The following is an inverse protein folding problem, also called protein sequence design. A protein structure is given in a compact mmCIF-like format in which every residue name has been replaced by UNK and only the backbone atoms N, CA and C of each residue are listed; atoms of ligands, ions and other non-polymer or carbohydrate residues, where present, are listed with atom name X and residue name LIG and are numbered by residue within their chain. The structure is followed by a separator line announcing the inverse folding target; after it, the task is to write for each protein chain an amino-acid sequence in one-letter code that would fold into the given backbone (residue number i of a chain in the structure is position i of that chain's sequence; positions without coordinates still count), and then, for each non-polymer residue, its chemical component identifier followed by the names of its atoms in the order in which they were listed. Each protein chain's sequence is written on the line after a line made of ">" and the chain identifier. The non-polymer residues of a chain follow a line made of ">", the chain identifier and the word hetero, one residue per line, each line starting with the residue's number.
data_IF_480044157831
#
_entry.id   IF_480044157831
#
_cell.length_a   1.000
_cell.length_b   1.000
_cell.length_c   1.000
_cell.angle_alpha   90.00
_cell.angle_beta   90.00
_cell.angle_gamma   90.00
#
_symmetry.space_group_name_H-M   'P 1'
#
loop_
_entity.id
_entity.type
_entity.pdbx_description
1 polymer ?
#
# COMPACT_ATOMS: atom_id res chain seq x y z
N UNK A 1 28.79 -17.12 8.84
CA UNK A 1 28.36 -15.70 8.51
C UNK A 1 27.36 -15.81 7.56
N UNK A 2 26.96 -16.42 6.21
CA UNK A 2 26.06 -16.16 5.59
C UNK A 2 24.87 -16.38 6.00
N UNK A 3 24.36 -16.70 6.57
CA UNK A 3 22.68 -17.17 6.91
C UNK A 3 22.42 -15.95 8.05
N UNK A 4 23.34 -15.56 8.80
CA UNK A 4 22.53 -14.32 9.30
C UNK A 4 22.50 -13.46 8.93
N UNK A 5 23.10 -12.99 8.13
CA UNK A 5 23.19 -11.86 6.67
C UNK A 5 21.65 -11.82 6.21
N UNK A 6 21.55 -12.76 5.60
CA UNK A 6 20.58 -13.58 4.71
C UNK A 6 19.27 -12.81 5.94
N UNK A 7 19.54 -13.89 7.18
CA UNK A 7 17.96 -13.19 7.51
C UNK A 7 17.85 -11.56 8.37
N UNK A 8 19.09 -11.02 8.45
CA UNK A 8 18.51 -9.26 8.32
C UNK A 8 18.52 -8.79 7.52
N UNK A 9 19.06 -9.72 6.48
CA UNK A 9 18.31 -8.70 5.24
C UNK A 9 17.06 -8.96 4.81
N UNK A 10 16.43 -10.20 4.93
CA UNK A 10 14.88 -10.66 4.64
C UNK A 10 14.26 -9.71 5.92
N UNK A 11 14.26 -9.03 7.08
CA UNK A 11 13.95 -8.41 8.19
C UNK A 11 14.18 -6.90 7.36
N UNK A 12 14.93 -6.64 6.88
CA UNK A 12 15.06 -5.29 6.73
C UNK A 12 14.16 -5.01 5.63
N UNK A 13 14.83 -5.32 4.58
CA UNK A 13 13.63 -5.29 3.44
C UNK A 13 12.31 -5.21 3.51
N UNK A 14 11.88 -6.30 4.38
CA UNK A 14 10.29 -6.53 4.99
C UNK A 14 9.97 -5.17 5.31
N UNK A 15 10.36 -4.96 6.26
CA UNK A 15 10.50 -3.60 7.37
C UNK A 15 10.12 -2.58 6.97
N UNK A 16 11.48 -1.99 5.21
CA UNK A 16 10.94 -0.81 4.88
C UNK A 16 9.87 -1.19 3.93
N UNK A 17 9.70 -2.36 3.25
CA UNK A 17 8.21 -2.12 2.37
C UNK A 17 7.66 -2.17 3.20
N UNK A 18 6.83 -2.62 4.57
CA UNK A 18 6.26 -2.27 5.23
C UNK A 18 5.55 -1.32 5.61
N UNK A 19 6.86 -0.30 6.32
CA UNK A 19 6.50 1.05 6.23
C UNK A 19 6.36 2.08 5.11
N UNK A 20 6.30 1.72 4.17
CA UNK A 20 6.59 2.65 2.37
C UNK A 20 5.09 2.25 2.70
N UNK A 21 4.33 1.06 2.37
CA UNK A 21 3.28 0.87 2.29
C UNK A 21 2.00 1.24 2.86
N UNK A 22 2.30 1.17 4.47
CA UNK A 22 1.26 1.60 5.33
C UNK A 22 1.15 3.12 5.16
N UNK A 23 2.71 3.85 5.05
CA UNK A 23 2.59 5.27 4.76
C UNK A 23 1.94 5.86 3.63
N UNK A 24 1.87 5.02 2.17
CA UNK A 24 1.44 5.11 1.20
C UNK A 24 -0.19 5.03 1.34
N UNK A 25 -0.38 3.88 1.84
CA UNK A 25 -1.45 3.30 1.84
C UNK A 25 -2.87 4.52 2.27
N UNK A 26 -1.96 5.12 3.93
CA UNK A 26 -2.49 5.82 4.84
C UNK A 26 -2.44 7.30 4.12
N UNK A 27 -1.78 7.89 3.28
CA UNK A 27 -1.23 9.03 3.16
C UNK A 27 -2.41 9.32 1.65
N UNK A 28 -2.93 8.28 0.97
CA UNK A 28 -3.56 8.53 0.01
C UNK A 28 -4.74 7.86 0.54
N UNK A 29 -5.42 7.50 1.62
CA UNK A 29 -6.92 7.66 2.04
C UNK A 29 -6.69 8.59 2.71
N UNK A 30 -5.91 9.88 3.61
CA UNK A 30 -6.14 10.78 3.77
C UNK A 30 -7.36 12.23 2.59
N UNK A 31 -7.17 11.55 1.25
CA UNK A 31 -7.91 12.16 0.45
C UNK A 31 -7.88 10.92 -0.76
N UNK A 32 -8.92 10.12 -0.39
CA UNK A 32 -9.35 9.23 -1.13
C UNK A 32 -9.79 9.37 -2.70
N UNK A 33 -10.23 10.82 -2.64
CA UNK A 33 -11.30 11.14 -3.97
C UNK A 33 -10.30 11.67 -4.66
N UNK A 34 -9.16 12.69 -4.08
CA UNK A 34 -7.97 13.05 -5.14
C UNK A 34 -7.17 11.92 -5.97
N UNK A 35 -7.39 10.87 -5.02
CA UNK A 35 -7.11 9.51 -5.38
C UNK A 35 -7.56 8.71 -6.58
N UNK A 36 -8.74 9.32 -6.69
CA UNK A 36 -9.57 8.67 -7.13
C UNK A 36 -9.67 9.22 -8.47
N UNK A 37 -9.42 10.43 -8.29
CA UNK A 37 -9.43 11.15 -10.01
C UNK A 37 -7.91 10.86 -10.63
N UNK A 38 -6.97 10.53 -9.82
CA UNK A 38 -6.01 10.16 -10.13
C UNK A 38 -5.97 8.35 -11.55
N UNK A 39 -6.88 7.64 -10.08
CA UNK A 39 -7.69 6.86 -10.82
C UNK A 39 -8.40 6.98 -12.42
N UNK A 40 -9.10 7.48 -12.16
CA UNK A 40 -10.29 7.91 -13.19
C UNK A 40 -9.24 8.39 -14.28
N UNK A 41 -8.33 8.99 -14.16
CA UNK A 41 -7.21 9.53 -15.64
C UNK A 41 -6.71 8.44 -16.37
N UNK A 42 -6.10 7.80 -15.12
CA UNK A 42 -5.70 6.37 -15.48
C UNK A 42 -6.85 5.69 -16.30
N UNK A 43 -8.23 5.15 -15.78
CA UNK A 43 -8.60 4.52 -16.90
C UNK A 43 -9.24 5.35 -18.25
N UNK A 44 -9.42 6.52 -18.16
CA UNK A 44 -9.71 7.15 -19.51
C UNK A 44 -8.60 7.04 -20.68
N UNK A 45 -7.60 7.00 -19.88
CA UNK A 45 -5.99 6.81 -21.14
C UNK A 45 -6.13 5.38 -21.38
N UNK A 46 -6.12 4.35 -20.61
CA UNK A 46 -5.04 2.71 -20.34
C UNK A 46 -6.35 1.80 -20.49
N UNK A 47 -8.04 2.07 -20.09
CA UNK A 47 -8.44 1.08 -19.67
C UNK A 47 -9.76 1.27 -20.19
N UNK A 48 -11.09 0.65 -19.66
CA UNK A 48 -12.35 0.08 -20.32
C UNK A 48 -13.15 1.39 -19.34
N UNK A 49 -13.82 2.70 -20.07
CA UNK A 49 -14.42 3.73 -19.60
C UNK A 49 -15.98 3.30 -18.81
N UNK A 50 -16.03 1.73 -18.82
CA UNK A 50 -17.07 1.13 -18.28
C UNK A 50 -16.51 1.12 -16.80
N UNK A 51 -15.49 1.45 -16.27
CA UNK A 51 -14.65 1.44 -14.59
C UNK A 51 -14.86 2.62 -14.12
N UNK A 52 -15.15 3.95 -15.07
CA UNK A 52 -15.20 4.92 -14.94
C UNK A 52 -16.37 5.66 -12.93
N UNK A 53 -17.10 4.78 -13.10
CA UNK A 53 -18.03 4.96 -11.92
C UNK A 53 -17.79 4.39 -10.46
N UNK A 54 -17.10 3.80 -10.72
CA UNK A 54 -16.30 2.84 -9.73
C UNK A 54 -15.00 3.21 -9.62
N UNK A 55 -14.43 4.09 -9.65
CA UNK A 55 -13.21 5.05 -9.20
C UNK A 55 -13.13 5.76 -7.85
N UNK A 56 -13.76 5.61 -7.27
CA UNK A 56 -13.68 5.97 -5.34
C UNK A 56 -13.42 4.88 -4.15
N UNK A 57 -14.56 3.80 -5.46
CA UNK A 57 -14.14 2.45 -4.47
C UNK A 57 -13.04 1.88 -4.93
N UNK A 58 -12.69 1.54 -5.97
CA UNK A 58 -11.41 1.42 -6.40
C UNK A 58 -10.07 2.02 -5.60
N UNK A 59 -10.43 3.31 -5.51
CA UNK A 59 -9.52 4.10 -4.82
C UNK A 59 -9.66 3.77 -2.91
N UNK A 60 -10.64 3.61 -2.53
CA UNK A 60 -10.65 2.77 -1.39
C UNK A 60 -10.32 1.51 -0.98
N UNK A 61 -10.21 0.91 -2.06
CA UNK A 61 -9.89 -0.67 -2.03
C UNK A 61 -8.37 -0.75 -2.36
N UNK A 62 -7.63 0.12 -3.26
CA UNK A 62 -6.32 -0.09 -3.41
C UNK A 62 -5.83 0.76 -1.80
N UNK A 63 -6.42 1.82 -1.35
CA UNK A 63 -5.48 2.02 -0.05
C UNK A 63 -5.38 1.21 0.90
N UNK A 64 -6.61 0.49 1.15
CA UNK A 64 -7.06 -0.54 2.24
C UNK A 64 -5.93 -1.80 2.03
N UNK A 65 -5.40 -2.48 0.91
CA UNK A 65 -5.05 -3.38 0.28
C UNK A 65 -3.68 -2.88 0.88
N UNK A 66 -2.96 -1.80 0.42
CA UNK A 66 -1.81 -1.42 0.95
C UNK A 66 -1.14 -1.19 2.56
N UNK A 67 -2.32 -0.53 2.45
CA UNK A 67 -2.27 -0.62 4.42
C UNK A 67 -2.12 -1.51 4.72
N UNK A 68 -3.02 -2.23 4.53
CA UNK A 68 -3.16 -4.41 5.18
C UNK A 68 -1.57 -4.78 5.02
N UNK A 69 -1.20 -5.08 3.56
CA UNK A 69 -0.48 -5.42 2.76
C UNK A 69 0.55 -4.87 3.79
N UNK A 70 1.15 -3.80 3.89
CA UNK A 70 1.81 -3.23 4.45
C UNK A 70 2.21 -3.40 6.14
N UNK A 71 1.01 -3.59 6.85
CA UNK A 71 0.70 -3.98 8.37
C UNK A 71 0.93 -5.55 8.67
N UNK A 72 0.98 -6.45 7.84
CA UNK A 72 1.21 -7.68 7.19
C UNK A 72 2.43 -8.24 7.13
N UNK A 73 3.11 -6.90 6.75
CA UNK A 73 4.40 -7.01 6.21
C UNK A 73 5.26 -7.36 7.71
N UNK A 74 4.94 -5.86 8.20
CA UNK A 74 5.57 -5.84 9.97
C UNK A 74 5.27 -7.37 10.82
N UNK A 75 4.59 -7.96 10.53
CA UNK A 75 4.85 -9.14 11.15
C UNK A 75 5.52 -10.44 10.60
N UNK A 76 6.27 -11.29 11.62
CA UNK A 76 6.79 -12.05 10.66
C UNK A 76 6.17 -13.76 10.49
N UNK A 77 5.14 -13.65 10.51
CA UNK A 77 4.41 -14.69 10.52
C UNK A 77 4.12 -15.41 9.29
N UNK A 78 3.63 -14.17 8.12
CA UNK A 78 3.20 -14.55 6.43
C UNK A 78 4.19 -14.33 5.59
N UNK A 79 5.98 -14.18 5.91
CA UNK A 79 6.40 -13.31 4.73
C UNK A 79 6.70 -13.62 4.00
N UNK A 80 5.76 -14.92 3.14
CA UNK A 80 6.14 -15.55 1.82
C UNK A 80 4.59 -14.63 0.92
N UNK A 81 3.67 -14.92 1.84
CA UNK A 81 2.78 -14.20 1.19
C UNK A 81 2.24 -12.69 1.23
N UNK A 82 3.22 -12.11 1.89
CA UNK A 82 3.54 -10.71 2.21
C UNK A 82 4.16 -10.26 0.88
N UNK A 83 5.21 -11.06 0.38
CA UNK A 83 6.25 -10.88 -0.57
C UNK A 83 5.53 -11.04 -1.92
N UNK A 84 5.07 -11.97 -2.00
CA UNK A 84 3.95 -11.99 -3.51
C UNK A 84 3.20 -10.77 -3.37
N UNK A 85 2.32 -10.69 -2.40
CA UNK A 85 1.72 -9.49 -2.34
C UNK A 85 2.73 -8.11 -3.05
N UNK A 86 3.43 -7.53 -2.42
CA UNK A 86 4.37 -6.24 -2.74
C UNK A 86 4.87 -6.74 -4.41
N UNK A 87 5.30 -8.10 -4.66
CA UNK A 87 5.88 -8.06 -5.67
C UNK A 87 4.34 -7.55 -7.06
N UNK A 88 3.57 -8.43 -6.53
CA UNK A 88 2.24 -8.07 -7.63
C UNK A 88 1.79 -6.78 -7.64
N UNK A 89 1.30 -5.86 -6.32
CA UNK A 89 1.21 -4.49 -6.30
C UNK A 89 2.24 -3.51 -6.94
N UNK A 90 3.53 -4.04 -7.00
CA UNK A 90 4.79 -3.11 -7.63
C UNK A 90 4.55 -3.85 -8.92
N UNK A 91 4.49 -4.52 -9.49
CA UNK A 91 4.25 -4.79 -10.65
C UNK A 91 3.40 -4.09 -11.48
N UNK A 92 1.94 -3.97 -11.13
CA UNK A 92 1.08 -3.20 -11.35
C UNK A 92 1.16 -2.19 -11.21
N UNK A 93 2.11 -1.48 -10.61
CA UNK A 93 2.49 0.02 -10.22
C UNK A 93 3.55 0.63 -11.11
N UNK A 94 4.59 -0.41 -11.17
CA UNK A 94 5.87 -0.06 -12.53
C UNK A 94 5.08 0.22 -13.53
N UNK A 95 4.43 -0.70 -14.05
CA UNK A 95 3.52 -0.88 -15.21
C UNK A 95 2.74 0.36 -14.94
N UNK A 96 2.01 0.83 -15.08
CA UNK A 96 1.20 2.07 -14.59
C UNK A 96 2.09 3.31 -14.94
N UNK A 97 2.92 3.51 -13.85
CA UNK A 97 3.89 4.81 -13.99
C UNK A 97 4.89 4.74 -15.37
N UNK A 98 5.56 3.21 -15.66
CA UNK A 98 6.29 3.44 -17.06
C UNK A 98 5.22 3.45 -18.15
N UNK A 99 3.80 3.25 -18.27
CA UNK A 99 2.83 3.71 -19.49
C UNK A 99 2.83 5.38 -19.29
N UNK A 100 2.14 5.74 -18.02
CA UNK A 100 2.33 7.36 -18.16
C UNK A 100 3.84 7.96 -18.15
N UNK A 101 5.13 7.28 -18.00
CA UNK A 101 6.05 8.05 -18.56
C UNK A 101 6.25 7.65 -19.91
N UNK A 102 6.27 6.46 -20.89
CA UNK A 102 6.60 6.44 -21.94
C UNK A 102 5.54 7.15 -23.23
N UNK A 103 4.05 6.81 -22.63
CA UNK A 103 3.02 6.99 -23.30
C UNK A 103 1.74 8.00 -22.41
N UNK A 104 2.27 9.24 -22.50
CA UNK A 104 1.72 10.40 -21.59
C UNK A 104 0.29 10.38 -22.64
N UNK A 105 -0.86 11.62 -21.56
CA UNK A 105 -1.74 11.25 -21.87
C UNK A 105 -1.30 12.73 -23.47
N UNK A 106 -2.55 13.19 -24.06
CA UNK A 106 -3.00 14.18 -24.40
C UNK A 106 -2.92 15.67 -23.73
N UNK A 107 -3.17 15.47 -22.51
CA UNK A 107 -3.00 16.61 -21.88
C UNK A 107 -1.93 16.57 -21.22
N UNK A 108 -0.41 15.86 -21.22
CA UNK A 108 0.34 15.57 -20.74
C UNK A 108 0.69 14.27 -19.53
N UNK A 109 1.69 14.29 -19.22
CA UNK A 109 2.00 12.80 -18.06
C UNK A 109 1.00 13.44 -16.55
N UNK A 110 0.50 12.61 -16.34
CA UNK A 110 -0.08 12.34 -14.89
C UNK A 110 0.65 12.24 -13.83
N UNK A 111 0.63 13.88 -13.37
CA UNK A 111 1.55 14.23 -12.01
C UNK A 111 1.10 13.43 -11.19
N UNK A 112 1.24 12.00 -10.84
CA UNK A 112 0.75 11.39 -10.03
C UNK A 112 1.55 11.61 -8.09
N UNK A 113 0.68 11.77 -7.44
CA UNK A 113 0.94 11.63 -5.79
C UNK A 113 1.28 10.21 -5.70
N UNK A 114 2.29 9.43 -6.51
CA UNK A 114 2.79 8.31 -6.61
C UNK A 114 3.07 7.42 -4.93
N UNK A 115 2.25 6.69 -5.06
CA UNK A 115 2.82 5.49 -3.64
C UNK A 115 2.46 6.34 -2.34
N UNK A 116 2.31 7.66 -2.33
CA UNK A 116 3.05 8.60 -1.12
C UNK A 116 1.80 9.60 -1.05
N UNK A 117 0.53 9.68 -1.17
CA UNK A 117 -0.30 11.11 -1.14
C UNK A 117 0.27 12.09 -1.53
N UNK A 118 -0.63 13.66 -1.01
CA UNK A 118 -0.63 14.56 -1.56
C UNK A 118 0.25 15.41 -0.97
N UNK A 119 1.24 14.29 -0.24
CA UNK A 119 2.96 14.60 0.47
C UNK A 119 3.71 15.85 -0.27
N UNK A 120 4.55 14.90 -1.37
CA UNK A 120 5.30 15.61 -2.41
C UNK A 120 4.79 15.29 -3.93
N UNK A 121 4.79 16.62 -4.58
CA UNK A 121 4.65 16.00 -5.97
C UNK A 121 5.71 15.49 -6.84
N UNK A 122 5.84 14.25 -7.30
CA UNK A 122 6.40 13.49 -7.79
C UNK A 122 6.17 13.91 -9.14
N UNK A 123 7.62 14.16 -10.11
CA UNK A 123 7.99 14.07 -11.33
C UNK A 123 7.70 13.00 -11.68
N UNK A 124 7.16 13.04 -13.13
CA UNK A 124 6.57 11.34 -13.90
C UNK A 124 7.83 10.44 -13.58
N UNK A 125 9.10 11.01 -13.84
CA UNK A 125 10.17 10.38 -14.16
C UNK A 125 10.39 9.58 -12.49
N UNK A 126 10.53 10.69 -11.49
CA UNK A 126 11.03 10.26 -10.09
C UNK A 126 9.99 9.34 -9.32
N UNK A 127 8.74 9.27 -9.88
CA UNK A 127 7.68 7.93 -9.70
C UNK A 127 7.95 6.95 -9.67
N UNK A 128 8.59 6.93 -11.27
CA UNK A 128 8.91 5.70 -11.83
C UNK A 128 10.13 5.28 -11.64
N UNK A 129 11.03 5.99 -11.21
CA UNK A 129 12.25 5.26 -10.26
C UNK A 129 11.61 4.95 -9.35
N UNK A 130 11.50 5.52 -8.23
CA UNK A 130 11.29 4.70 -6.70
C UNK A 130 9.97 3.47 -7.08
N UNK A 131 9.08 3.69 -8.06
CA UNK A 131 8.29 2.59 -8.27
C UNK A 131 9.19 1.35 -8.67
N UNK A 132 10.23 1.12 -9.39
CA UNK A 132 11.46 0.40 -9.84
C UNK A 132 12.14 0.18 -8.73
N UNK A 133 12.05 0.84 -7.80
CA UNK A 133 13.54 0.83 -6.96
C UNK A 133 12.55 -0.34 -5.94
N UNK A 134 11.45 0.33 -5.54
CA UNK A 134 10.57 -0.54 -4.32
C UNK A 134 9.96 -1.90 -5.47
N UNK A 135 9.96 -2.10 -6.23
CA UNK A 135 9.91 -3.61 -6.73
C UNK A 135 10.75 -4.82 -6.88
N UNK A 136 12.09 -3.70 -7.20
CA UNK A 136 13.06 -4.56 -6.98
C UNK A 136 13.64 -5.30 -5.27
N UNK A 137 13.36 -4.39 -5.12
CA UNK A 137 13.41 -4.76 -3.39
C UNK A 137 12.29 -5.53 -3.14
N UNK A 138 11.30 -5.55 -3.59
CA UNK A 138 9.91 -6.62 -3.44
C UNK A 138 10.08 -7.87 -4.28
N UNK A 139 10.65 -7.84 -5.40
CA UNK A 139 11.96 -8.92 -6.46
C UNK A 139 12.47 -9.93 -5.45
N UNK A 140 13.84 -9.02 -4.88
CA UNK A 140 14.39 -9.75 -4.29
C UNK A 140 14.34 -10.81 -2.92
N UNK A 141 13.26 -9.56 -1.94
CA UNK A 141 12.91 -10.53 -1.12
C UNK A 141 11.64 -11.38 -1.41
N UNK A 142 11.17 -11.88 -2.32
CA UNK A 142 10.31 -12.53 -2.85
C UNK A 142 11.32 -13.99 -2.97
N UNK A 143 12.15 -13.79 -3.91
CA UNK A 143 13.42 -14.68 -4.38
C UNK A 143 14.13 -15.13 -3.19
N UNK A 144 14.65 -14.16 -1.74
CA UNK A 144 14.95 -14.72 -0.87
C UNK A 144 14.20 -15.72 -0.09
N UNK A 145 12.96 -15.65 -0.32
CA UNK A 145 11.82 -16.47 0.63
C UNK A 145 11.60 -17.36 -0.23
N UNK A 146 11.53 -17.38 -1.52
CA UNK A 146 11.72 -18.66 -2.87
C UNK A 146 12.53 -19.53 -2.09
N UNK A 147 13.89 -19.38 -2.24
CA UNK A 147 14.83 -20.30 -1.90
C UNK A 147 14.85 -20.89 -0.32
N UNK A 148 14.08 -20.53 0.38
CA UNK A 148 14.17 -20.99 1.86
C UNK A 148 13.11 -21.88 1.78
N UNK A 149 12.61 -22.14 1.10
CA UNK A 149 11.02 -23.66 0.89
C UNK A 149 10.21 -22.87 2.03
N UNK A 150 9.99 -21.89 1.94
CA UNK A 150 8.58 -21.15 2.93
C UNK A 150 7.31 -22.08 2.39
N UNK A 151 6.59 -22.69 3.38
CA UNK A 151 5.42 -23.15 2.81
C UNK A 151 4.26 -22.32 3.39
N UNK A 152 3.91 -21.39 2.43
CA UNK A 152 2.51 -21.03 2.50
C UNK A 152 1.03 -21.90 2.86
N UNK A 153 0.16 -21.34 4.06
CA UNK A 153 -0.68 -21.97 4.20
C UNK A 153 -1.73 -21.33 4.49
N UNK A 154 -2.92 -21.03 3.69
CA UNK A 154 -4.06 -20.21 4.14
C UNK A 154 -4.61 -20.44 5.01
N UNK A 155 -5.27 -21.64 5.53
CA UNK A 155 -5.74 -22.06 6.70
C UNK A 155 -5.55 -21.86 7.83
N UNK A 156 -3.89 -21.71 7.71
CA UNK A 156 -3.29 -20.56 8.87
C UNK A 156 -3.82 -19.69 8.92
N UNK A 157 -3.52 -18.63 7.60
CA UNK A 157 -3.81 -17.31 7.80
C UNK A 157 -4.98 -16.96 7.85
N UNK A 158 -6.08 -17.23 7.31
CA UNK A 158 -7.70 -17.35 7.88
C UNK A 158 -7.75 -17.25 9.33
N UNK A 159 -7.53 -18.36 9.68
CA UNK A 159 -8.10 -18.58 11.38
C UNK A 159 -7.45 -18.09 12.69
N UNK A 160 -6.08 -16.94 12.06
CA UNK A 160 -5.56 -16.23 12.76
C UNK A 160 -6.02 -15.53 13.66
N UNK A 161 -6.65 -15.15 14.65
CA UNK A 161 -7.67 -13.95 15.05
C UNK A 161 -6.50 -12.36 15.14
N UNK A 162 -5.27 -12.39 15.22
CA UNK A 162 -4.96 -11.16 14.58
C UNK A 162 -4.47 -10.87 13.27
N UNK A 163 -4.86 -11.38 12.15
CA UNK A 163 -5.28 -11.39 11.03
C UNK A 163 -6.17 -10.53 10.93
N UNK A 164 -7.52 -10.80 11.33
CA UNK A 164 -8.85 -10.16 11.55
C UNK A 164 -8.44 -8.90 11.64
N UNK A 165 -7.94 -8.87 12.91
CA UNK A 165 -7.72 -7.50 13.62
C UNK A 165 -6.73 -6.39 12.94
N UNK A 166 -5.61 -6.76 11.87
CA UNK A 166 -5.00 -6.49 11.48
C UNK A 166 -5.46 -5.34 10.07
N UNK A 167 -6.19 -6.67 9.48
CA UNK A 167 -7.40 -6.75 8.15
C UNK A 167 -8.22 -4.78 8.98
N UNK A 168 -8.82 -5.29 9.56
CA UNK A 168 -9.82 -4.70 10.20
C UNK A 168 -9.21 -3.15 10.44
N UNK A 169 -8.23 -3.28 11.19
CA UNK A 169 -7.31 -1.71 11.47
C UNK A 169 -6.61 -1.16 10.46
N UNK A 170 -6.11 -1.84 8.63
CA UNK A 170 -5.69 -1.56 7.96
C UNK A 170 -7.38 -0.72 6.89
N UNK A 171 -8.35 -1.24 7.32
CA UNK A 171 -9.37 -0.32 6.08
C UNK A 171 -10.42 0.53 6.96
N UNK A 172 -9.42 1.02 8.29
CA UNK A 172 -10.37 1.81 8.75
C UNK A 172 -9.93 2.61 8.49
N UNK A 173 -8.63 3.37 8.22
CA UNK A 173 -8.59 4.84 7.32
C UNK A 173 -9.42 5.12 5.64
N UNK A 174 -9.41 3.89 5.27
CA UNK A 174 -9.96 4.60 4.01
C UNK A 174 -11.89 4.34 3.81
N UNK A 175 -12.04 3.49 5.23
CA UNK A 175 -13.62 3.75 5.24
C UNK A 175 -13.87 5.33 5.84
N UNK A 176 -13.28 5.72 6.69
CA UNK A 176 -13.37 6.93 7.21
C UNK A 176 -13.30 7.95 6.55
N UNK A 177 -12.51 8.14 5.80
CA UNK A 177 -12.51 8.66 4.58
C UNK A 177 -13.28 8.86 4.04
N UNK A 178 -13.97 7.48 2.89
CA UNK A 178 -14.69 7.85 1.97
C UNK A 178 -16.23 8.22 2.96
N UNK A 179 -16.68 7.99 4.34
CA UNK A 179 -17.54 8.07 5.22
C UNK A 179 -17.63 9.68 5.37
N UNK A 180 -16.47 10.72 5.44
CA UNK A 180 -16.64 11.24 6.42
C UNK A 180 -15.93 12.72 5.89
N UNK A 181 -15.30 12.22 4.69
CA UNK A 181 -14.62 13.61 3.87
C UNK A 181 -15.72 14.57 3.41
N UNK A 182 -16.86 14.23 2.32
CA UNK A 182 -17.65 15.09 1.96
C UNK A 182 -18.46 15.42 3.29
N UNK A 183 -19.04 14.94 3.99
CA UNK A 183 -19.69 14.76 5.47
C UNK A 183 -18.88 15.50 6.59
N UNK A 184 -17.97 16.30 6.69
CA UNK A 184 -17.51 16.50 7.44
C UNK A 184 -16.65 17.78 7.02
N UNK A 185 -16.53 19.14 7.98
CA UNK A 185 -15.48 20.65 7.49
C UNK A 185 -14.25 19.81 7.64
N UNK A 186 -13.81 20.35 6.31
CA UNK A 186 -11.85 19.91 6.27
C UNK A 186 -11.08 20.01 7.01
N UNK A 187 -10.93 20.81 8.22
CA UNK A 187 -10.45 21.10 9.37
C UNK A 187 -10.50 20.12 10.41
N UNK A 188 -11.48 19.50 10.54
CA UNK A 188 -12.61 18.61 11.62
C UNK A 188 -12.28 17.25 11.09
N UNK A 189 -12.35 16.99 9.53
CA UNK A 189 -11.99 15.65 9.22
C UNK A 189 -10.44 15.41 9.63
N UNK A 190 -9.47 16.42 8.76
CA UNK A 190 -8.17 15.89 9.16
C UNK A 190 -7.51 15.64 10.77
N UNK A 191 -7.98 16.28 11.53
CA UNK A 191 -7.83 15.82 12.91
C UNK A 191 -8.45 15.04 13.28
N UNK A 192 -9.76 14.36 12.99
CA UNK A 192 -10.45 13.36 13.35
C UNK A 192 -9.68 12.14 12.63
N UNK A 193 -9.35 12.50 11.46
CA UNK A 193 -8.09 11.25 10.40
C UNK A 193 -7.10 10.75 11.37
N UNK A 194 -6.24 12.16 11.76
CA UNK A 194 -5.12 11.63 12.62
C UNK A 194 -5.20 11.31 13.80
N UNK A 195 -6.68 11.49 14.84
CA UNK A 195 -6.47 10.47 15.80
C UNK A 195 -6.98 9.35 15.63
N UNK A 196 -7.44 9.05 14.14
CA UNK A 196 -8.20 7.12 14.13
C UNK A 196 -6.72 6.90 13.80
N UNK A 197 -5.59 7.42 13.45
CA UNK A 197 -4.36 6.56 12.68
C UNK A 197 -3.59 6.49 14.03
N UNK A 198 -3.61 7.56 14.69
CA UNK A 198 -2.87 7.18 16.52
C UNK A 198 -3.85 5.87 16.90
N UNK A 199 -5.04 6.01 17.13
CA UNK A 199 -5.96 4.53 17.74
C UNK A 199 -5.49 3.74 16.51
N UNK A 200 -5.27 3.45 15.80
CA UNK A 200 -4.94 2.19 14.85
C UNK A 200 -3.44 2.21 14.60
N UNK A 201 -2.54 2.84 15.20
CA UNK A 201 -0.82 2.59 15.36
C UNK A 201 -0.78 1.82 16.62
N UNK A 202 -1.34 2.29 17.56
CA UNK A 202 -1.64 2.04 19.40
C UNK A 202 -2.27 0.73 19.51
N UNK A 203 -2.88 0.01 18.57
CA UNK A 203 -3.68 -0.99 18.18
C UNK A 203 -2.73 -2.02 17.81
N UNK A 204 -2.06 -1.18 16.47
CA UNK A 204 -0.57 -1.87 15.90
C UNK A 204 0.62 -2.32 17.17
N UNK A 205 0.98 -1.54 17.62
CA UNK A 205 1.87 -1.81 18.60
C UNK A 205 1.30 -2.46 19.84
N UNK A 206 0.22 -2.50 20.05
CA UNK A 206 -0.39 -3.55 21.42
C UNK A 206 -0.31 -4.76 20.74
N UNK A 207 -1.10 -4.90 19.41
CA UNK A 207 -0.63 -6.30 19.07
C UNK A 207 0.62 -6.88 18.81
N UNK A 208 2.09 -6.02 18.38
CA UNK A 208 3.45 -6.12 17.90
C UNK A 208 4.35 -6.18 19.17
N UNK A 209 3.96 -5.35 19.92
CA UNK A 209 5.22 -4.98 21.09
C UNK A 209 4.56 -5.75 22.29
N UNK A 210 3.21 -5.70 22.76
CA UNK A 210 2.94 -6.57 24.25
C UNK A 210 2.84 -8.29 23.74
N UNK A 211 2.89 -8.57 23.07
CA UNK A 211 2.66 -10.47 22.79
C UNK A 211 4.15 -11.16 22.58
N UNK A 212 4.71 -10.34 22.59
CA UNK A 212 6.02 -11.11 22.90
C UNK A 212 6.79 -11.45 23.69
#
# INVERSE_FOLDING_TARGET
>A
MSKTIIEKTKATLRIVLGVCFVLSGTMKAVNVYSFAQEIRLYIETYFDTTLLPWTVEMAVVICAIETITGLFALRKKFPLLVSIAFFLMMTFFVWLTGVNLFYPSLMGSIESCGCFGELIHFSPTSSFVKSGVLWIMATGLLGLYLKTGYKMSLNVFLKDNETYSLTIAGMIPAIFSYICFENMEHRLYLVGYNILLLFVVIIICFCYVIRK
#
